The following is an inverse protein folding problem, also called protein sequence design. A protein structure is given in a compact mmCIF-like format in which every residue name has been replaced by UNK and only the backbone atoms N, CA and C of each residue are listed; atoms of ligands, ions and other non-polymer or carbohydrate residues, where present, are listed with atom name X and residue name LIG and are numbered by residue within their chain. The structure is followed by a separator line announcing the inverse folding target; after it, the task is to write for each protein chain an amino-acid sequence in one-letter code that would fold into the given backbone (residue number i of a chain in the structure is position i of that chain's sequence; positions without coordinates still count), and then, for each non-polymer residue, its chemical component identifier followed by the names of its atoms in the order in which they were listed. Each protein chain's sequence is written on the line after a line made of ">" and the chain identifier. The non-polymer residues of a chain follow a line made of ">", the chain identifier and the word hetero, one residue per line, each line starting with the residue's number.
data_IF_353121716433
#
_entry.id   IF_353121716433
#
_cell.length_a   1.000
_cell.length_b   1.000
_cell.length_c   1.000
_cell.angle_alpha   90.00
_cell.angle_beta   90.00
_cell.angle_gamma   90.00
#
_symmetry.space_group_name_H-M   'P 1'
#
loop_
_entity.id
_entity.type
_entity.pdbx_description
1 polymer ?
#
# COMPACT_ATOMS: atom_id res chain seq x y z
N UNK A 1 -17.99 11.80 -24.55
CA UNK A 1 -17.28 10.79 -24.60
C UNK A 1 -16.11 11.47 -23.43
N UNK A 2 -15.86 12.45 -23.31
CA UNK A 2 -14.99 13.00 -22.26
C UNK A 2 -14.83 12.34 -20.90
N UNK A 3 -16.36 12.22 -20.32
CA UNK A 3 -16.60 11.80 -19.14
C UNK A 3 -16.30 11.01 -18.73
N UNK A 4 -16.50 9.72 -19.33
CA UNK A 4 -16.23 8.26 -18.79
C UNK A 4 -14.59 8.19 -18.89
N UNK A 5 -13.86 8.63 -19.76
CA UNK A 5 -12.81 8.58 -19.56
C UNK A 5 -11.82 8.91 -18.17
N UNK A 6 -12.19 10.22 -17.61
CA UNK A 6 -11.74 10.90 -16.11
C UNK A 6 -12.48 9.92 -15.26
N UNK A 7 -13.56 9.70 -14.85
CA UNK A 7 -14.18 8.66 -14.19
C UNK A 7 -13.67 7.44 -13.81
N UNK A 8 -13.28 7.13 -15.25
CA UNK A 8 -12.27 5.63 -14.89
C UNK A 8 -11.10 5.74 -14.47
N UNK A 9 -10.41 6.79 -14.77
CA UNK A 9 -8.88 7.47 -13.85
C UNK A 9 -9.68 7.40 -12.11
N UNK A 10 -10.08 8.05 -11.98
CA UNK A 10 -10.46 8.26 -10.39
C UNK A 10 -10.58 7.13 -10.01
N UNK A 11 -11.74 6.09 -10.70
CA UNK A 11 -11.87 4.91 -10.25
C UNK A 11 -10.66 4.07 -9.91
N UNK A 12 -9.69 4.13 -10.66
CA UNK A 12 -8.66 3.34 -10.92
C UNK A 12 -7.86 3.36 -9.78
N UNK A 13 -7.56 5.04 -9.84
CA UNK A 13 -6.51 5.36 -8.56
C UNK A 13 -7.22 5.09 -7.38
N UNK A 14 -8.89 5.76 -7.26
CA UNK A 14 -8.92 5.26 -5.81
C UNK A 14 -9.01 3.92 -4.81
N UNK A 15 -9.33 2.91 -6.42
CA UNK A 15 -8.91 1.46 -5.68
C UNK A 15 -7.64 0.99 -5.65
N UNK A 16 -6.40 1.42 -6.61
CA UNK A 16 -5.37 1.53 -6.09
C UNK A 16 -5.15 1.86 -4.74
N UNK A 17 -5.02 3.04 -4.47
CA UNK A 17 -4.66 3.88 -3.32
C UNK A 17 -5.47 2.96 -2.00
N UNK A 18 -6.21 2.54 -2.15
CA UNK A 18 -7.12 1.78 -1.66
C UNK A 18 -6.49 0.48 -1.13
N UNK A 19 -6.89 -0.03 -1.63
CA UNK A 19 -5.39 -2.03 -1.44
C UNK A 19 -3.99 -1.51 -1.35
N UNK A 20 -3.55 -0.22 -1.50
CA UNK A 20 -2.01 0.03 -0.90
C UNK A 20 -1.63 0.98 0.02
N UNK A 21 -2.85 1.89 0.84
CA UNK A 21 -2.90 2.52 1.84
C UNK A 21 -3.84 1.98 3.10
N UNK A 22 -4.76 1.14 3.07
CA UNK A 22 -5.59 0.56 4.04
C UNK A 22 -4.83 -1.11 4.49
N UNK A 23 -4.27 -1.27 5.51
CA UNK A 23 -4.20 -2.25 5.94
C UNK A 23 -5.40 -3.40 6.01
N UNK A 24 -6.67 -3.02 6.25
CA UNK A 24 -7.83 -3.86 5.68
C UNK A 24 -8.60 -3.95 4.91
N UNK A 25 -8.24 -3.47 3.84
CA UNK A 25 -9.06 -3.73 2.30
C UNK A 25 -8.01 -4.40 1.26
N UNK A 26 -7.37 -5.47 1.85
CA UNK A 26 -6.01 -6.36 0.70
C UNK A 26 -7.79 -6.74 -0.38
N UNK A 27 -8.98 -7.15 -0.26
CA UNK A 27 -9.87 -7.71 -1.07
C UNK A 27 -10.07 -6.84 -1.96
N UNK A 28 -9.45 -5.86 -2.30
CA UNK A 28 -9.69 -4.96 -3.51
C UNK A 28 -8.67 -5.60 -4.49
N UNK A 29 -9.31 -6.17 -6.15
CA UNK A 29 -8.23 -6.79 -7.20
C UNK A 29 -7.80 -5.50 -7.63
N UNK A 30 -6.88 -5.27 -7.64
CA UNK A 30 -6.17 -4.23 -8.02
C UNK A 30 -5.29 -4.57 -9.33
N UNK A 31 -4.86 -5.43 -8.82
CA UNK A 31 -3.80 -6.68 -10.16
C UNK A 31 -4.97 -6.36 -11.71
N UNK A 32 -6.06 -7.11 -11.57
CA UNK A 32 -6.89 -7.52 -12.22
C UNK A 32 -7.45 -5.99 -12.93
N UNK A 33 -7.90 -5.14 -12.21
CA UNK A 33 -7.64 -3.69 -12.26
C UNK A 33 -6.71 -2.85 -13.54
N UNK A 34 -5.75 -3.16 -12.90
CA UNK A 34 -4.61 -2.85 -13.75
C UNK A 34 -4.46 -3.49 -15.00
N UNK A 35 -4.62 -4.61 -15.01
CA UNK A 35 -4.32 -4.99 -16.24
C UNK A 35 -5.48 -4.58 -17.07
N UNK A 36 -7.06 -4.73 -17.05
CA UNK A 36 -8.05 -3.97 -17.53
C UNK A 36 -7.89 -2.99 -18.11
N UNK A 37 -7.37 -2.12 -16.97
CA UNK A 37 -6.90 -0.53 -17.60
C UNK A 37 -5.45 -0.76 -18.39
N UNK A 38 -5.05 -1.50 -18.45
CA UNK A 38 -3.60 -1.45 -19.40
C UNK A 38 -4.27 -1.84 -20.89
N UNK A 39 -5.11 -3.19 -21.03
CA UNK A 39 -5.83 -3.31 -21.95
C UNK A 39 -6.98 -2.32 -22.79
N UNK A 40 -7.41 -1.85 -22.02
CA UNK A 40 -8.38 -0.17 -22.48
C UNK A 40 -7.65 0.65 -23.00
N UNK A 41 -6.00 0.57 -22.70
CA UNK A 41 -5.16 2.28 -22.84
C UNK A 41 -4.37 1.34 -24.10
N UNK A 42 -4.32 0.14 -24.01
CA UNK A 42 -4.08 -0.36 -26.20
C UNK A 42 -4.62 -0.01 -26.70
N UNK A 43 -5.70 -0.26 -26.78
CA UNK A 43 -7.31 -0.13 -27.40
C UNK A 43 -7.21 1.28 -27.91
N UNK A 44 -6.68 2.25 -27.39
CA UNK A 44 -6.64 3.94 -27.76
C UNK A 44 -8.03 4.20 -26.95
N UNK A 45 -8.17 3.80 -25.70
CA UNK A 45 -9.20 4.59 -25.38
C UNK A 45 -8.81 5.49 -24.16
N UNK A 46 -7.47 5.04 -23.42
CA UNK A 46 -6.68 6.18 -22.11
C UNK A 46 -5.44 6.09 -23.09
N UNK A 47 -4.52 7.69 -22.54
CA UNK A 47 -3.09 7.80 -22.43
C UNK A 47 -2.68 6.82 -21.74
N UNK A 48 -1.75 6.10 -22.15
CA UNK A 48 -0.80 5.07 -21.40
C UNK A 48 0.02 5.90 -20.39
N UNK A 49 0.84 6.93 -21.14
CA UNK A 49 1.93 7.81 -20.00
C UNK A 49 0.74 8.43 -19.16
N UNK A 50 -0.19 8.67 -19.58
CA UNK A 50 -1.37 9.81 -18.29
C UNK A 50 -1.50 8.84 -17.37
N UNK A 51 -2.06 6.71 -17.82
CA UNK A 51 -2.52 5.96 -16.79
C UNK A 51 -1.67 5.49 -16.09
N UNK A 52 -0.45 5.54 -16.22
CA UNK A 52 0.85 5.10 -15.86
C UNK A 52 1.31 6.06 -14.43
N UNK A 53 1.36 7.32 -15.10
CA UNK A 53 1.79 8.49 -13.89
C UNK A 53 0.66 8.88 -12.72
N UNK A 54 -0.91 8.36 -12.84
CA UNK A 54 -1.61 8.59 -11.56
C UNK A 54 -1.61 7.34 -11.48
N UNK A 55 -1.32 6.04 -11.93
CA UNK A 55 -1.07 4.75 -10.78
C UNK A 55 -0.30 5.10 -10.12
N UNK A 56 1.21 5.44 -11.06
CA UNK A 56 2.04 5.00 -9.92
C UNK A 56 1.52 6.65 -8.62
N UNK A 57 1.71 7.78 -8.67
CA UNK A 57 1.00 8.78 -8.12
C UNK A 57 0.18 7.84 -6.69
N UNK A 58 -0.80 7.24 -7.29
CA UNK A 58 -1.76 6.37 -6.22
C UNK A 58 -1.31 5.28 -5.50
N UNK A 59 0.05 5.01 -6.06
CA UNK A 59 0.45 3.91 -5.15
C UNK A 59 1.52 4.21 -3.90
N UNK A 60 2.14 5.52 -5.13
CA UNK A 60 3.30 5.67 -3.61
C UNK A 60 2.38 6.55 -2.81
N UNK A 61 1.46 7.39 -2.85
CA UNK A 61 0.32 7.87 -1.75
C UNK A 61 -0.38 7.20 -1.01
N UNK A 62 -0.81 5.91 -1.37
CA UNK A 62 -1.47 4.98 -0.55
C UNK A 62 -0.18 4.29 0.22
N UNK A 63 0.94 3.76 0.08
CA UNK A 63 2.14 3.42 1.00
C UNK A 63 2.80 4.31 1.60
N UNK A 64 2.57 5.70 1.10
CA UNK A 64 2.92 6.89 2.18
C UNK A 64 1.42 6.61 3.51
N UNK A 65 0.47 6.77 3.33
CA UNK A 65 -0.78 6.70 3.90
C UNK A 65 -0.59 5.23 5.08
N UNK A 66 -0.32 4.10 4.25
CA UNK A 66 -0.07 2.94 4.71
C UNK A 66 1.02 2.89 5.87
N UNK A 67 2.23 3.41 5.39
CA UNK A 67 3.65 3.21 6.59
C UNK A 67 2.97 4.45 7.62
N UNK A 68 2.49 5.52 7.61
CA UNK A 68 1.89 6.46 8.47
C UNK A 68 0.93 6.24 9.71
N UNK A 69 0.01 4.81 9.21
CA UNK A 69 -0.48 4.20 9.66
C UNK A 69 0.02 3.32 10.55
N UNK A 70 1.44 2.77 10.09
CA UNK A 70 1.67 1.49 10.68
C UNK A 70 2.66 2.00 11.25
N UNK A 71 3.56 3.05 11.11
CA UNK A 71 4.41 3.72 12.63
C UNK A 71 3.50 4.84 13.57
N UNK A 72 1.92 5.02 13.04
CA UNK A 72 1.23 5.60 14.29
C UNK A 72 0.84 4.41 15.26
N UNK A 73 0.02 3.20 14.43
CA UNK A 73 0.08 1.87 15.55
C UNK A 73 0.82 1.39 15.66
N UNK A 74 2.32 1.50 15.30
CA UNK A 74 3.56 0.57 15.69
C UNK A 74 3.90 1.63 16.88
N UNK A 75 3.78 2.77 17.47
CA UNK A 75 3.99 3.60 18.59
C UNK A 75 3.03 2.96 19.38
N UNK A 76 2.01 2.98 19.18
CA UNK A 76 0.83 2.52 20.03
C UNK A 76 0.96 1.23 20.54
N UNK A 77 1.68 0.31 19.59
CA UNK A 77 1.94 -0.82 20.60
C UNK A 77 2.93 -1.46 21.00
N UNK A 78 3.81 0.21 21.07
CA UNK A 78 5.11 0.03 22.08
C UNK A 78 4.31 -0.04 23.43
N UNK A 79 3.51 1.32 23.46
CA UNK A 79 2.83 1.32 24.76
C UNK A 79 2.09 0.56 25.32
N UNK A 80 1.39 -0.28 24.16
CA UNK A 80 0.79 -1.27 24.63
C UNK A 80 1.15 -2.79 24.97
N UNK A 81 1.17 -3.12 26.31
CA UNK A 81 2.10 -4.32 26.77
C UNK A 81 1.15 -5.74 26.37
N UNK A 82 1.45 -5.89 24.77
CA UNK A 82 1.02 -7.01 24.48
C UNK A 82 1.21 -8.49 24.95
N UNK A 83 0.61 -8.92 25.17
CA UNK A 83 0.98 -10.66 26.34
C UNK A 83 1.60 -11.31 24.92
N UNK A 84 1.55 -11.01 24.00
CA UNK A 84 2.43 -11.98 22.79
C UNK A 84 3.84 -11.16 22.42
N UNK A 85 3.86 -10.01 22.62
CA UNK A 85 5.13 -9.56 22.42
C UNK A 85 6.13 -9.37 23.87
N UNK A 86 5.83 -10.52 24.40
CA UNK A 86 6.99 -10.58 25.25
C UNK A 86 8.44 -10.51 24.97
N UNK A 87 8.77 -9.50 25.88
CA UNK A 87 9.96 -8.47 26.11
C UNK A 87 11.16 -8.95 26.10
N UNK A 88 11.23 -10.47 26.51
CA UNK A 88 12.17 -11.38 27.01
C UNK A 88 12.80 -11.75 25.89
N UNK A 89 11.91 -11.94 25.07
CA UNK A 89 12.40 -11.96 23.60
C UNK A 89 13.42 -11.86 22.73
N UNK A 90 12.58 -10.17 23.04
CA UNK A 90 13.58 -8.93 22.56
C UNK A 90 14.91 -8.93 23.58
N UNK A 91 14.95 -9.24 24.37
CA UNK A 91 15.96 -9.20 25.38
C UNK A 91 16.93 -10.24 24.83
N UNK A 92 16.57 -11.42 24.77
CA UNK A 92 17.70 -12.50 24.53
C UNK A 92 17.72 -12.73 23.09
N UNK A 93 17.24 -11.84 21.83
CA UNK A 93 17.95 -11.60 20.60
C UNK A 93 18.95 -10.50 20.18
N UNK A 94 18.41 -9.52 21.47
CA UNK A 94 19.68 -8.94 21.97
C UNK A 94 20.84 -9.03 21.78
N UNK A 95 20.60 -9.78 23.35
CA UNK A 95 21.87 -10.38 23.58
C UNK A 95 22.53 -11.26 23.05
N UNK A 96 22.35 -11.67 22.02
CA UNK A 96 22.54 -12.87 20.91
C UNK A 96 23.19 -12.32 20.28
N UNK A 97 22.80 -11.03 19.48
CA UNK A 97 23.33 -10.16 18.49
C UNK A 97 24.73 -9.82 19.25
N UNK A 98 24.55 -9.06 20.21
CA UNK A 98 25.60 -8.29 21.09
C UNK A 98 26.65 -9.15 21.39
N UNK A 99 26.51 -10.64 21.33
CA UNK A 99 27.50 -11.95 21.17
C UNK A 99 28.55 -12.36 20.20
N UNK A 100 27.23 -12.34 18.90
CA UNK A 100 27.61 -13.52 18.00
C UNK A 100 27.35 -12.30 16.91
N UNK A 101 27.31 -10.74 16.82
CA UNK A 101 27.14 -9.98 16.03
C UNK A 101 28.09 -8.67 16.05
N UNK A 102 29.29 -8.93 15.59
CA UNK A 102 29.67 -7.52 15.11
C UNK A 102 29.02 -6.38 13.91
#
# INVERSE_FOLDING_TARGET
>A
MLQYGTLTYSILFAVIFAETGFVFTPFLPGDSLLFAAGTFAAKGSFNVHLLFFILSVAAVLGDTVNYWIGHYIGMKIFNWKIPFLKKEHIDKTHQFYEKYGG
#
